data_IF_155741363083
#
_entry.id   IF_155741363083
#
_cell.length_a   1.000
_cell.length_b   1.000
_cell.length_c   1.000
_cell.angle_alpha   90.00
_cell.angle_beta   90.00
_cell.angle_gamma   90.00
#
_symmetry.space_group_name_H-M   'P 1'
#
loop_
_entity.id
_entity.type
_entity.pdbx_description
1 polymer ?
#
# COMPACT_ATOMS: atom_id res chain seq x y z
N UNK A 1 -5.24 11.32 -9.21
CA UNK A 1 -5.82 11.05 -7.18
C UNK A 1 -4.94 10.70 -6.43
N UNK A 2 -4.69 10.81 -5.52
CA UNK A 2 -3.98 9.71 -4.58
C UNK A 2 -4.63 8.59 -4.88
N UNK A 3 -3.87 7.54 -4.07
CA UNK A 3 -4.60 6.02 -4.30
C UNK A 3 -4.51 5.89 -2.61
N UNK A 4 -5.97 5.80 -2.10
CA UNK A 4 -6.23 5.62 -1.08
C UNK A 4 -5.59 5.45 -0.10
N UNK A 5 -5.31 3.64 -0.29
CA UNK A 5 -4.01 2.67 0.65
C UNK A 5 -3.03 3.65 1.14
N UNK A 6 -2.46 4.69 -0.18
CA UNK A 6 -0.88 5.42 0.20
C UNK A 6 -1.76 6.47 1.45
N UNK A 7 -2.83 6.96 1.02
CA UNK A 7 -2.93 7.72 1.79
C UNK A 7 -3.44 7.11 3.25
N UNK A 8 -3.97 6.10 3.55
CA UNK A 8 -4.45 5.62 4.77
C UNK A 8 -3.14 4.42 5.68
N UNK A 9 -2.11 3.98 4.70
CA UNK A 9 -0.59 4.36 5.27
C UNK A 9 0.06 5.49 5.60
N UNK A 10 -0.06 6.33 5.15
CA UNK A 10 0.68 7.82 5.23
C UNK A 10 -0.02 8.42 6.88
N UNK A 11 -1.56 8.12 6.91
CA UNK A 11 -2.31 8.44 8.10
C UNK A 11 -1.72 7.93 9.72
N UNK A 12 -1.20 6.54 8.94
CA UNK A 12 -1.24 4.84 10.27
C UNK A 12 0.55 5.59 10.39
N UNK A 13 1.37 6.10 9.76
CA UNK A 13 2.91 6.89 9.85
C UNK A 13 2.77 7.82 10.56
N UNK A 14 1.86 8.66 10.48
CA UNK A 14 1.75 10.22 11.50
C UNK A 14 1.04 9.43 12.51
N UNK A 15 0.14 8.53 12.82
CA UNK A 15 -0.38 8.09 14.05
C UNK A 15 0.90 7.83 15.09
N UNK A 16 1.64 6.47 14.37
CA UNK A 16 2.83 6.17 14.98
C UNK A 16 4.47 7.13 15.26
N UNK A 17 4.21 8.64 14.90
CA UNK A 17 5.35 9.51 14.79
C UNK A 17 5.37 10.15 15.98
N UNK A 18 5.99 9.49 16.82
CA UNK A 18 6.31 10.35 18.30
C UNK A 18 6.16 11.58 18.88
N UNK A 19 6.94 12.49 17.11
CA UNK A 19 6.69 13.86 16.87
C UNK A 19 5.56 14.92 16.90
N UNK A 20 4.76 13.41 16.63
CA UNK A 20 3.42 14.40 16.21
C UNK A 20 2.63 13.94 17.65
N UNK A 21 1.82 15.68 17.92
CA UNK A 21 0.68 16.04 19.01
C UNK A 21 -0.13 14.86 18.92
N UNK A 22 -0.64 14.96 20.52
CA UNK A 22 -1.79 14.19 20.50
C UNK A 22 -3.09 14.38 19.90
N UNK A 23 -3.20 15.47 19.74
CA UNK A 23 -4.40 16.66 18.72
C UNK A 23 -4.78 15.67 16.99
N UNK A 24 -2.72 16.21 16.90
CA UNK A 24 -2.73 15.21 15.22
C UNK A 24 -3.28 14.02 15.30
N UNK A 25 -2.17 13.42 16.43
CA UNK A 25 -3.04 11.69 16.44
C UNK A 25 -4.51 11.01 15.81
N UNK A 26 -4.94 12.51 17.03
CA UNK A 26 -5.79 11.97 16.94
C UNK A 26 -7.06 12.55 15.64
N UNK A 27 -6.90 13.21 15.24
CA UNK A 27 -7.68 13.51 13.71
C UNK A 27 -7.28 12.88 13.04
N UNK A 28 -5.44 12.34 13.04
CA UNK A 28 -5.30 11.42 11.79
C UNK A 28 -6.06 10.05 11.89
N UNK A 29 -6.46 9.22 13.44
CA UNK A 29 -7.06 8.26 13.73
C UNK A 29 -8.42 8.38 13.02
N UNK A 30 -9.35 9.45 13.48
CA UNK A 30 -10.47 9.99 13.30
C UNK A 30 -10.92 9.71 11.16
N UNK A 31 -9.62 10.40 10.35
CA UNK A 31 -9.79 10.17 8.94
C UNK A 31 -9.23 9.02 8.93
N UNK A 32 -8.50 7.99 9.16
CA UNK A 32 -8.02 6.61 9.14
C UNK A 32 -9.19 5.85 9.21
N UNK A 33 -10.17 5.82 10.49
CA UNK A 33 -11.24 5.52 10.15
C UNK A 33 -12.38 5.46 9.40
N UNK A 34 -12.73 6.63 9.05
CA UNK A 34 -13.58 7.28 8.56
C UNK A 34 -13.48 6.80 7.18
N UNK A 35 -11.66 6.28 6.40
CA UNK A 35 -11.61 5.99 5.59
C UNK A 35 -11.63 4.23 5.45
N UNK A 36 -11.70 3.12 6.92
CA UNK A 36 -11.85 2.44 6.49
C UNK A 36 -13.39 2.32 6.85
N UNK A 37 -14.11 2.86 7.42
CA UNK A 37 -15.66 2.85 7.35
C UNK A 37 -16.25 2.80 5.60
N UNK A 38 -15.55 3.88 4.79
CA UNK A 38 -16.12 3.99 4.02
C UNK A 38 -15.94 3.11 2.67
N UNK A 39 -14.59 1.68 3.13
CA UNK A 39 -14.07 0.70 2.66
C UNK A 39 -13.15 1.31 0.77
N UNK A 40 -13.20 2.19 0.67
CA UNK A 40 -11.78 3.19 0.07
C UNK A 40 -10.45 2.21 0.11
N UNK A 41 -10.20 1.99 1.58
CA UNK A 41 -8.83 1.30 1.71
C UNK A 41 -8.68 -0.08 1.30
N UNK A 42 -9.76 -0.81 1.35
CA UNK A 42 -9.64 -2.34 0.93
C UNK A 42 -10.31 -2.54 0.08
N UNK A 43 -10.76 -1.43 -1.23
CA UNK A 43 -11.21 -1.61 -2.24
C UNK A 43 -10.23 -3.23 -2.86
N UNK A 44 -10.91 -3.80 -3.36
CA UNK A 44 -9.80 -5.35 -4.37
C UNK A 44 -8.86 -4.68 -5.05
N UNK A 45 -9.17 -3.66 -6.03
CA UNK A 45 -9.08 -2.73 -6.97
C UNK A 45 -7.47 -2.25 -6.22
N UNK A 46 -7.26 -1.34 -5.04
CA UNK A 46 -6.41 -1.05 -4.65
C UNK A 46 -5.51 -1.89 -4.09
N UNK A 47 -5.87 -3.18 -3.36
CA UNK A 47 -4.78 -4.59 -3.52
C UNK A 47 -4.76 -5.04 -4.52
N UNK A 48 -4.58 -5.18 -6.25
CA UNK A 48 -4.60 -5.22 -6.82
C UNK A 48 -3.59 -4.40 -7.66
N UNK A 49 -3.59 -3.36 -7.45
CA UNK A 49 -2.88 -2.27 -7.98
C UNK A 49 -1.48 -2.35 -7.15
N UNK A 50 -1.79 -2.34 -5.79
CA UNK A 50 -0.06 -2.63 -4.77
C UNK A 50 0.24 -3.55 -5.05
N UNK A 51 -0.06 -5.09 -5.44
CA UNK A 51 0.51 -6.41 -6.18
C UNK A 51 1.55 -6.34 -7.01
N UNK A 52 0.71 -5.93 -8.25
CA UNK A 52 1.18 -5.46 -9.35
C UNK A 52 2.73 -4.83 -9.18
N UNK A 53 2.58 -3.58 -8.71
CA UNK A 53 4.20 -2.74 -8.63
C UNK A 53 4.64 -3.33 -7.49
N UNK A 54 4.37 -4.39 -6.30
CA UNK A 54 4.99 -4.83 -5.74
C UNK A 54 5.89 -5.70 -6.59
N UNK A 55 5.50 -6.57 -7.11
CA UNK A 55 6.54 -7.43 -8.15
C UNK A 55 7.12 -6.85 -9.11
N UNK A 56 6.57 -5.74 -10.09
CA UNK A 56 7.33 -4.93 -10.66
C UNK A 56 8.81 -4.56 -10.17
N UNK A 57 8.78 -4.07 -9.01
CA UNK A 57 10.00 -3.49 -8.27
C UNK A 57 10.67 -4.94 -7.38
N UNK A 58 10.46 -6.09 -7.39
CA UNK A 58 10.74 -6.97 -7.17
C UNK A 58 11.72 -7.86 -8.60
N UNK A 59 11.31 -7.81 -9.51
CA UNK A 59 11.91 -7.80 -10.62
C UNK A 59 12.81 -6.64 -10.94
N UNK A 60 12.67 -5.63 -10.68
CA UNK A 60 13.69 -4.32 -10.94
C UNK A 60 14.94 -4.35 -10.06
N UNK A 61 14.65 -5.16 -9.03
CA UNK A 61 15.59 -4.96 -7.49
C UNK A 61 16.55 -6.13 -7.92
N UNK A 62 18.08 -5.37 -7.96
CA UNK A 62 19.57 -6.24 -8.53
C UNK A 62 20.03 -7.09 -7.22
N UNK A 63 19.16 -7.15 -6.07
CA UNK A 63 19.80 -7.75 -4.89
C UNK A 63 18.47 -8.81 -5.09
N UNK A 64 17.76 -8.68 -5.92
CA UNK A 64 16.55 -10.05 -5.93
C UNK A 64 17.09 -11.37 -6.91
N UNK A 65 17.04 -12.41 -6.13
CA UNK A 65 17.43 -13.83 -6.78
C UNK A 65 16.69 -13.77 -8.28
N UNK A 66 17.39 -13.83 -9.19
CA UNK A 66 16.98 -14.87 -10.69
C UNK A 66 15.10 -15.40 -10.42
N UNK A 67 15.28 -16.61 -10.12
CA UNK A 67 14.03 -16.82 -9.16
C UNK A 67 13.36 -16.04 -9.06
N UNK A 68 13.64 -15.50 -8.00
CA UNK A 68 12.28 -14.31 -7.22
C UNK A 68 11.56 -13.54 -8.49
N UNK A 69 12.45 -13.36 -9.21
CA UNK A 69 12.28 -12.35 -10.39
C UNK A 69 11.62 -12.90 -11.31
N UNK A 70 11.84 -14.32 -11.13
CA UNK A 70 10.62 -15.22 -12.46
C UNK A 70 9.40 -15.38 -12.03
N UNK A 71 9.72 -15.59 -11.00
CA UNK A 71 8.23 -15.98 -9.82
C UNK A 71 7.42 -15.10 -10.05
N UNK A 72 8.33 -13.63 -9.65
CA UNK A 72 7.31 -12.57 -10.05
C UNK A 72 6.66 -11.78 -11.07
N UNK A 73 7.16 -12.39 -12.34
CA UNK A 73 7.00 -12.20 -13.58
C UNK A 73 5.95 -12.97 -13.78
N UNK A 74 5.87 -14.52 -13.25
CA UNK A 74 4.73 -15.35 -13.60
C UNK A 74 3.62 -14.53 -12.75
N UNK A 75 3.63 -14.08 -11.81
CA UNK A 75 2.44 -13.82 -10.91
C UNK A 75 1.95 -12.44 -11.69
N UNK A 76 2.77 -11.86 -12.20
CA UNK A 76 1.85 -10.57 -12.97
C UNK A 76 1.61 -10.78 -13.78
N UNK A 77 1.68 -11.95 -14.62
CA UNK A 77 1.48 -12.49 -16.12
C UNK A 77 -0.23 -12.93 -15.66
N UNK A 78 -0.08 -14.02 -14.87
CA UNK A 78 -1.55 -14.36 -14.02
C UNK A 78 -2.57 -13.41 -13.86
N UNK A 79 -2.30 -12.00 -13.13
CA UNK A 79 -2.67 -11.00 -13.22
C UNK A 79 -3.28 -10.04 -13.84
N UNK A 80 -2.78 -10.10 -15.00
CA UNK A 80 -2.72 -9.64 -15.94
C UNK A 80 -3.92 -10.20 -17.65
N UNK A 81 -3.88 -11.46 -16.95
CA UNK A 81 -4.85 -12.34 -17.61
C UNK A 81 -6.22 -12.22 -17.46
#
# INVERSE_FOLDING_TARGET
>A
MANPGNVARGLKGAMANPNNSDEAKERVAQRLHQMEESGEVDSAEAHAGQVERGHKAAISNPNNSEEAKQHSKQVLDDLQS
#
